data_IF_975468080291
#
_entry.id   IF_975468080291
#
_cell.length_a   1.000
_cell.length_b   1.000
_cell.length_c   1.000
_cell.angle_alpha   90.00
_cell.angle_beta   90.00
_cell.angle_gamma   90.00
#
_symmetry.space_group_name_H-M   'P 1'
#
loop_
_entity.id
_entity.type
_entity.pdbx_description
1 polymer ?
#
# COMPACT_ATOMS: atom_id res chain seq x y z
N UNK A 1 -17.95 2.57 2.51
CA UNK A 1 -17.00 1.43 3.44
C UNK A 1 -17.52 1.62 4.77
N UNK A 2 -17.25 3.30 5.30
CA UNK A 2 -17.39 3.38 7.01
C UNK A 2 -18.53 2.93 7.77
N UNK A 3 -19.61 3.72 6.14
CA UNK A 3 -20.96 3.14 6.92
C UNK A 3 -21.33 1.31 7.06
N UNK A 4 -20.90 0.85 6.23
CA UNK A 4 -21.18 -0.75 5.75
C UNK A 4 -20.81 -1.23 7.06
N UNK A 5 -19.16 -1.12 7.52
CA UNK A 5 -18.90 -1.55 8.91
C UNK A 5 -18.86 -0.98 9.99
N UNK A 6 -19.97 0.22 10.03
CA UNK A 6 -20.63 0.67 11.07
C UNK A 6 -21.84 -0.09 11.65
N UNK A 7 -22.48 -0.86 10.00
CA UNK A 7 -23.65 -1.20 10.36
C UNK A 7 -22.99 -2.98 10.77
N UNK A 8 -22.15 -3.23 10.84
CA UNK A 8 -21.43 -4.59 11.02
C UNK A 8 -20.93 -4.45 12.46
N UNK A 9 -20.51 -3.27 12.96
CA UNK A 9 -20.55 -3.05 14.34
C UNK A 9 -21.48 -3.35 15.02
N UNK A 10 -22.30 -2.50 14.72
CA UNK A 10 -23.73 -2.90 15.71
C UNK A 10 -24.09 -4.09 15.78
N UNK A 11 -24.25 -4.87 15.04
CA UNK A 11 -24.54 -6.56 14.97
C UNK A 11 -23.62 -7.40 15.77
N UNK A 12 -22.49 -6.88 16.00
CA UNK A 12 -22.06 -7.33 17.06
C UNK A 12 -21.20 -9.15 16.67
N UNK A 13 -21.21 -8.88 15.06
CA UNK A 13 -20.69 -9.70 14.46
C UNK A 13 -18.69 -10.38 14.33
N UNK A 14 -18.47 -8.94 15.21
CA UNK A 14 -16.95 -8.68 14.87
C UNK A 14 -16.46 -9.99 15.21
N UNK A 15 -16.21 -10.81 16.04
CA UNK A 15 -15.92 -12.50 16.55
C UNK A 15 -15.80 -13.14 15.11
N UNK A 16 -17.08 -13.07 14.64
CA UNK A 16 -16.99 -14.47 13.79
C UNK A 16 -16.70 -13.89 12.25
N UNK A 17 -16.42 -12.17 11.92
CA UNK A 17 -15.73 -11.60 10.85
C UNK A 17 -14.26 -11.76 10.97
N UNK A 18 -13.67 -11.90 12.51
CA UNK A 18 -12.07 -11.74 12.29
C UNK A 18 -11.76 -13.06 12.18
N UNK A 19 -12.93 -14.42 12.55
CA UNK A 19 -12.21 -15.38 12.33
C UNK A 19 -12.81 -16.16 10.99
N UNK A 20 -13.49 -15.15 9.96
CA UNK A 20 -13.71 -15.58 9.21
C UNK A 20 -13.01 -14.81 7.94
N UNK A 21 -12.26 -14.11 8.01
CA UNK A 21 -10.83 -12.99 7.88
C UNK A 21 -9.77 -13.95 7.15
N UNK A 22 -9.12 -14.77 8.02
CA UNK A 22 -8.35 -15.21 7.16
C UNK A 22 -8.83 -16.08 5.58
N UNK A 23 -10.16 -16.68 6.09
CA UNK A 23 -10.16 -17.42 4.94
C UNK A 23 -11.03 -16.94 3.76
N UNK A 24 -11.41 -15.92 4.56
CA UNK A 24 -11.85 -14.71 2.78
C UNK A 24 -10.51 -13.87 2.36
N UNK A 25 -9.49 -14.12 2.74
CA UNK A 25 -8.42 -13.69 2.45
C UNK A 25 -7.49 -14.92 1.74
N UNK A 26 -7.71 -15.60 2.09
CA UNK A 26 -7.15 -16.98 1.55
C UNK A 26 -7.72 -17.32 0.28
N UNK A 27 -9.43 -17.25 0.09
CA UNK A 27 -9.92 -17.02 -0.75
C UNK A 27 -9.55 -16.18 -2.26
N UNK A 28 -9.74 -14.64 -1.76
CA UNK A 28 -9.35 -13.94 -2.29
C UNK A 28 -8.06 -13.82 -3.03
N UNK A 29 -7.21 -15.08 -2.62
CA UNK A 29 -5.66 -15.32 -3.19
C UNK A 29 -5.74 -16.58 -3.78
N UNK A 30 -6.50 -17.35 -3.81
CA UNK A 30 -6.79 -18.84 -4.33
C UNK A 30 -7.66 -17.96 -5.81
N UNK A 31 -8.51 -17.23 -5.73
CA UNK A 31 -9.66 -16.74 -6.83
C UNK A 31 -8.85 -15.45 -7.49
N UNK A 32 -7.72 -15.08 -7.09
CA UNK A 32 -7.41 -13.78 -7.75
C UNK A 32 -5.69 -14.24 -8.34
N UNK A 33 -4.75 -14.21 -7.46
CA UNK A 33 -3.55 -14.29 -8.41
C UNK A 33 -2.75 -15.74 -8.99
N UNK A 34 -3.50 -17.21 -7.59
CA UNK A 34 -2.98 -18.49 -7.71
C UNK A 34 -4.16 -18.91 -8.68
N UNK A 35 -5.03 -18.20 -9.09
CA UNK A 35 -6.23 -18.91 -9.76
C UNK A 35 -6.02 -19.37 -11.02
N UNK A 36 -4.98 -18.83 -11.73
CA UNK A 36 -4.49 -19.19 -12.96
C UNK A 36 -3.42 -20.39 -12.64
N UNK A 37 -2.70 -20.76 -11.42
CA UNK A 37 -1.87 -21.72 -10.72
C UNK A 37 -3.20 -22.83 -10.78
N UNK A 38 -4.26 -22.86 -10.11
CA UNK A 38 -4.83 -23.56 -9.63
C UNK A 38 -6.09 -24.03 -10.19
N UNK A 39 -6.78 -23.14 -10.74
CA UNK A 39 -7.97 -23.21 -11.61
C UNK A 39 -7.70 -23.75 -13.46
N UNK A 40 -6.84 -22.63 -13.78
CA UNK A 40 -6.65 -22.87 -15.41
C UNK A 40 -7.15 -21.11 -16.42
N UNK A 41 -8.24 -20.74 -15.76
CA UNK A 41 -8.51 -19.66 -16.10
C UNK A 41 -8.03 -18.35 -15.20
N UNK A 42 -8.26 -17.45 -16.22
CA UNK A 42 -8.27 -16.09 -15.07
C UNK A 42 -9.60 -15.57 -14.84
N UNK A 43 -10.10 -15.45 -13.93
CA UNK A 43 -11.19 -14.49 -13.49
C UNK A 43 -11.27 -13.53 -13.25
N UNK A 44 -12.69 -13.01 -13.95
CA UNK A 44 -12.51 -11.41 -14.10
C UNK A 44 -12.48 -10.74 -12.86
N UNK A 45 -11.83 -9.54 -12.62
CA UNK A 45 -11.56 -8.51 -11.81
C UNK A 45 -12.78 -7.94 -10.76
N UNK A 46 -13.47 -7.48 -11.19
CA UNK A 46 -14.92 -7.51 -10.67
C UNK A 46 -15.03 -7.90 -9.78
N UNK A 47 -15.23 -9.90 -9.55
CA UNK A 47 -15.69 -10.46 -8.97
C UNK A 47 -14.66 -10.60 -7.10
N UNK A 48 -13.27 -10.84 -7.84
CA UNK A 48 -12.03 -11.13 -6.71
C UNK A 48 -11.81 -9.57 -6.21
N UNK A 49 -12.13 -8.76 -6.60
CA UNK A 49 -11.83 -6.99 -6.34
C UNK A 49 -13.51 -6.61 -5.00
N UNK A 50 -13.77 -7.45 -4.64
CA UNK A 50 -14.91 -6.99 -4.20
C UNK A 50 -14.45 -6.63 -2.29
N UNK A 51 -15.46 -5.53 -2.08
CA UNK A 51 -15.06 -5.04 -0.42
C UNK A 51 -14.66 -6.32 0.24
N UNK A 52 -15.88 -7.07 0.13
CA UNK A 52 -16.16 -7.96 1.31
C UNK A 52 -14.72 -9.00 1.04
N UNK A 53 -14.24 -9.05 0.26
CA UNK A 53 -12.51 -10.44 0.25
C UNK A 53 -11.87 -9.26 0.49
N UNK A 54 -11.35 -8.13 0.14
CA UNK A 54 -10.28 -7.34 0.59
C UNK A 54 -10.39 -6.29 1.72
N UNK A 55 -11.69 -5.40 1.79
CA UNK A 55 -11.99 -4.54 2.88
C UNK A 55 -11.85 -5.49 4.02
N UNK A 56 -12.97 -6.36 3.71
CA UNK A 56 -13.18 -6.72 5.43
C UNK A 56 -12.04 -7.15 5.95
N UNK A 57 -11.28 -8.33 5.42
CA UNK A 57 -10.27 -8.96 6.08
C UNK A 57 -9.32 -7.36 6.72
N UNK A 58 -8.69 -6.51 5.55
CA UNK A 58 -7.47 -5.82 6.37
C UNK A 58 -8.22 -4.69 7.28
N UNK A 59 -9.68 -4.15 7.38
CA UNK A 59 -9.73 -3.38 8.43
C UNK A 59 -10.17 -4.50 9.76
N UNK A 60 -10.28 -5.83 9.79
CA UNK A 60 -10.38 -6.65 10.76
C UNK A 60 -8.77 -6.81 11.75
N UNK A 61 -7.82 -6.63 10.70
CA UNK A 61 -6.24 -7.11 10.88
C UNK A 61 -6.09 -5.70 11.62
N UNK A 62 -6.66 -4.72 10.90
CA UNK A 62 -6.07 -2.96 11.42
C UNK A 62 -7.05 -3.05 13.09
N UNK A 63 -8.06 -3.80 13.15
CA UNK A 63 -8.47 -3.70 14.52
C UNK A 63 -8.36 -4.54 15.65
N UNK A 64 -7.71 -5.31 15.25
CA UNK A 64 -6.22 -6.22 16.09
C UNK A 64 -5.24 -5.86 16.68
N UNK A 65 -4.59 -5.01 15.48
CA UNK A 65 -3.45 -4.72 16.13
C UNK A 65 -3.31 -3.14 16.48
N UNK A 66 -5.04 -2.71 16.87
CA UNK A 66 -5.29 -1.39 18.05
C UNK A 66 -5.47 -2.02 18.66
N UNK A 67 -6.22 -3.27 19.04
CA UNK A 67 -6.31 -3.68 20.25
C UNK A 67 -4.89 -4.82 21.08
N UNK A 68 -3.87 -4.44 20.26
CA UNK A 68 -2.64 -4.63 21.16
C UNK A 68 -2.41 -6.16 20.25
N UNK A 69 -2.35 -6.41 19.26
CA UNK A 69 -2.49 -7.56 18.76
C UNK A 69 -1.06 -7.16 18.17
N UNK A 70 0.38 -8.26 18.69
CA UNK A 70 1.19 -8.01 17.86
C UNK A 70 2.42 -6.89 18.50
N UNK A 71 1.68 -6.14 19.88
CA UNK A 71 2.77 -4.96 20.05
C UNK A 71 3.12 -5.52 21.74
N UNK A 72 3.22 -6.64 21.53
CA UNK A 72 4.20 -7.22 22.64
C UNK A 72 5.75 -7.78 22.01
N UNK A 73 5.58 -7.72 20.68
CA UNK A 73 7.08 -8.34 20.24
C UNK A 73 7.99 -7.18 19.99
N UNK A 74 9.32 -7.83 20.38
CA UNK A 74 10.57 -7.09 20.56
C UNK A 74 10.67 -6.24 18.54
N UNK A 75 11.30 -5.18 18.88
CA UNK A 75 11.45 -4.68 17.74
C UNK A 75 12.77 -4.85 16.97
N UNK A 76 13.62 -5.85 17.40
CA UNK A 76 14.61 -5.95 16.84
C UNK A 76 13.99 -7.39 16.11
N UNK A 77 12.80 -8.42 16.03
CA UNK A 77 12.36 -9.07 15.86
C UNK A 77 11.68 -9.51 14.60
N UNK A 78 10.78 -7.58 14.78
CA UNK A 78 10.37 -7.05 13.38
C UNK A 78 10.69 -6.56 12.44
N UNK A 79 12.33 -6.03 12.85
CA UNK A 79 12.83 -5.77 12.05
C UNK A 79 13.87 -7.41 10.84
N UNK A 80 13.24 -8.37 11.65
CA UNK A 80 14.26 -9.13 11.08
C UNK A 80 12.94 -9.95 9.92
N UNK A 81 11.44 -9.83 10.80
CA UNK A 81 10.36 -10.19 10.06
C UNK A 81 9.76 -9.17 8.37
N UNK A 82 10.59 -8.11 8.78
CA UNK A 82 10.22 -7.05 7.51
C UNK A 82 11.46 -7.35 6.61
N UNK A 83 12.24 -7.58 7.11
CA UNK A 83 13.62 -8.34 6.17
C UNK A 83 13.56 -9.43 5.36
N UNK A 84 12.76 -10.62 5.94
CA UNK A 84 12.59 -11.82 5.27
C UNK A 84 11.07 -11.84 4.35
N UNK A 85 10.36 -11.01 4.59
CA UNK A 85 9.28 -10.99 3.99
C UNK A 85 9.31 -10.07 2.90
N UNK A 86 9.94 -8.69 2.95
CA UNK A 86 10.48 -8.85 1.80
C UNK A 86 11.48 -9.69 0.60
N UNK A 87 12.14 -10.18 1.38
CA UNK A 87 12.83 -11.02 0.32
C UNK A 87 11.93 -12.15 -0.10
N UNK A 88 11.45 -12.47 0.76
CA UNK A 88 10.24 -13.65 0.30
C UNK A 88 9.31 -12.79 -0.61
N UNK A 89 8.67 -11.72 -0.69
CA UNK A 89 7.95 -11.06 -1.46
C UNK A 89 8.87 -10.56 -2.85
N UNK A 90 9.40 -10.90 -2.69
CA UNK A 90 11.24 -10.61 -4.14
C UNK A 90 11.07 -12.34 -4.60
N UNK A 91 11.34 -13.05 -3.88
CA UNK A 91 11.38 -14.26 -4.03
C UNK A 91 10.12 -15.06 -4.98
N UNK A 92 9.02 -15.03 -4.55
CA UNK A 92 7.41 -15.10 -4.89
C UNK A 92 6.94 -14.26 -6.27
N UNK A 93 7.59 -13.16 -6.46
CA UNK A 93 7.40 -12.63 -8.06
C UNK A 93 7.97 -13.12 -8.33
N UNK A 94 9.63 -13.48 -8.43
CA UNK A 94 10.46 -13.94 -9.20
C UNK A 94 10.10 -15.46 -9.68
N UNK A 95 9.41 -16.54 -8.79
CA UNK A 95 9.26 -17.78 -8.98
C UNK A 95 7.44 -17.41 -9.79
N UNK A 96 7.12 -16.42 -9.46
CA UNK A 96 5.40 -16.64 -10.43
C UNK A 96 5.77 -15.92 -12.09
N UNK A 97 6.84 -14.88 -11.71
CA UNK A 97 7.31 -14.65 -13.52
C UNK A 97 7.60 -15.35 -14.40
N UNK A 98 8.92 -16.64 -13.38
CA UNK A 98 9.31 -17.78 -13.79
C UNK A 98 8.82 -18.70 -14.84
N UNK A 99 7.76 -19.01 -13.98
CA UNK A 99 6.81 -19.88 -14.47
C UNK A 99 5.53 -19.56 -15.25
N UNK A 100 5.55 -18.08 -15.59
CA UNK A 100 4.70 -17.14 -16.78
C UNK A 100 3.23 -16.79 -16.09
N UNK A 101 2.86 -17.64 -14.93
CA UNK A 101 1.92 -17.58 -14.40
C UNK A 101 1.15 -16.50 -13.67
N UNK A 102 1.83 -14.95 -14.36
CA UNK A 102 1.77 -13.65 -13.74
C UNK A 102 0.06 -13.05 -14.31
N UNK A 103 -0.56 -13.20 -13.65
CA UNK A 103 -2.25 -12.70 -13.77
C UNK A 103 -1.86 -11.12 -13.29
N UNK A 104 -2.36 -10.23 -13.41
CA UNK A 104 -2.33 -8.94 -13.63
C UNK A 104 -2.82 -8.22 -12.05
N UNK A 105 -2.81 -9.09 -11.07
CA UNK A 105 -2.82 -8.69 -10.07
C UNK A 105 -1.52 -8.72 -9.47
N UNK A 106 -1.07 -7.56 -8.36
CA UNK A 106 0.17 -7.25 -7.72
C UNK A 106 -0.34 -7.81 -6.20
N UNK A 107 -1.27 -8.70 -5.80
CA UNK A 107 -1.21 -8.96 -4.00
C UNK A 107 -0.63 -10.44 -4.01
N UNK A 108 0.59 -10.38 -3.37
CA UNK A 108 1.48 -11.64 -3.03
C UNK A 108 0.72 -11.97 -1.56
N UNK A 109 1.50 -13.47 -0.83
CA UNK A 109 0.56 -13.33 0.08
C UNK A 109 1.85 -12.74 1.22
N UNK A 110 3.18 -12.88 0.68
CA UNK A 110 3.60 -12.50 1.48
C UNK A 110 3.99 -10.64 1.61
N UNK A 111 3.34 -10.31 0.68
CA UNK A 111 2.58 -8.57 0.41
C UNK A 111 1.71 -8.46 1.61
N UNK A 112 1.03 -9.29 2.45
CA UNK A 112 0.13 -8.94 3.46
C UNK A 112 0.60 -8.79 4.57
N UNK A 113 1.35 -10.15 4.82
CA UNK A 113 2.28 -10.31 6.07
C UNK A 113 3.25 -9.14 6.44
N UNK A 114 3.93 -8.57 4.95
CA UNK A 114 5.00 -7.35 4.75
C UNK A 114 3.83 -6.27 5.53
N UNK A 115 3.43 -5.77 5.27
CA UNK A 115 1.90 -4.91 5.61
C UNK A 115 1.99 -4.51 6.82
N UNK A 116 1.19 -6.38 7.49
CA UNK A 116 1.47 -6.45 8.93
C UNK A 116 2.13 -5.75 9.92
N UNK A 117 3.48 -6.23 9.28
CA UNK A 117 4.98 -6.26 9.63
C UNK A 117 4.95 -4.91 10.17
N UNK A 118 5.12 -4.12 8.56
CA UNK A 118 5.56 -3.08 8.39
C UNK A 118 4.58 -1.59 9.68
N UNK A 119 3.02 -2.29 9.45
CA UNK A 119 2.32 -1.60 10.93
C UNK A 119 2.67 -1.31 12.17
N UNK A 120 3.07 -2.99 12.66
CA UNK A 120 3.69 -3.24 13.83
C UNK A 120 4.87 -2.25 14.11
N UNK A 121 5.65 -2.57 13.17
CA UNK A 121 6.87 -1.86 13.52
C UNK A 121 6.96 -0.16 13.55
N UNK A 122 6.13 0.12 12.58
CA UNK A 122 5.89 1.53 13.02
C UNK A 122 4.99 2.25 14.07
N UNK A 123 4.41 1.57 14.74
CA UNK A 123 4.01 1.46 15.90
C UNK A 123 4.79 1.64 17.56
N UNK A 124 5.78 0.61 16.90
CA UNK A 124 6.94 0.91 17.96
C UNK A 124 7.91 1.95 17.59
N UNK A 125 8.01 2.63 16.64
CA UNK A 125 9.12 3.39 16.16
C UNK A 125 8.10 4.70 16.94
N UNK A 126 9.18 5.38 18.32
CA UNK A 126 8.29 6.63 18.05
C UNK A 126 8.97 7.57 17.81
N UNK A 127 8.00 8.27 16.32
CA UNK A 127 9.11 9.05 15.71
C UNK A 127 8.82 10.65 15.97
N UNK A 128 11.27 10.43 16.09
CA UNK A 128 11.53 12.07 16.86
C UNK A 128 11.27 13.22 15.54
N UNK A 129 11.53 12.72 14.25
CA UNK A 129 11.41 13.97 13.25
C UNK A 129 10.29 14.55 12.50
N UNK A 130 10.21 15.61 13.01
CA UNK A 130 9.09 16.61 13.24
C UNK A 130 9.06 16.62 11.83
N UNK A 131 9.92 17.01 10.83
CA UNK A 131 9.15 17.79 9.53
C UNK A 131 9.09 16.78 8.32
N UNK A 132 9.94 15.50 8.56
CA UNK A 132 9.43 14.18 7.82
C UNK A 132 7.93 13.67 7.92
N UNK A 133 7.23 13.84 9.16
CA UNK A 133 6.29 13.48 9.71
C UNK A 133 5.38 14.59 9.17
N UNK A 134 5.70 15.67 9.70
CA UNK A 134 5.09 17.02 8.94
C UNK A 134 4.08 17.18 7.14
N UNK A 135 5.44 16.63 7.03
CA UNK A 135 5.79 16.37 5.26
C UNK A 135 4.59 15.30 5.13
N UNK A 136 4.51 13.95 5.76
CA UNK A 136 3.79 13.11 5.75
C UNK A 136 2.71 13.22 5.71
N UNK A 137 2.10 14.28 6.94
CA UNK A 137 0.88 14.53 7.44
C UNK A 137 0.20 15.29 6.09
N UNK A 138 0.91 16.56 5.75
CA UNK A 138 0.48 17.31 5.03
C UNK A 138 0.60 17.15 3.66
N UNK A 139 1.34 16.77 3.12
CA UNK A 139 1.31 16.34 1.50
C UNK A 139 1.25 15.02 0.76
N UNK A 140 0.92 13.97 1.43
CA UNK A 140 1.08 12.81 1.37
C UNK A 140 -0.19 12.35 0.14
N UNK A 141 -1.66 12.75 0.85
CA UNK A 141 -2.30 12.71 -0.37
C UNK A 141 -2.82 13.63 -1.90
N UNK A 142 -1.69 15.11 -0.77
CA UNK A 142 -1.98 15.82 -3.07
C UNK A 142 -0.45 15.06 -3.13
N UNK A 143 0.49 14.43 -3.08
CA UNK A 143 1.68 13.63 -3.58
C UNK A 143 0.63 12.66 -4.60
N UNK A 144 0.14 12.03 -4.46
CA UNK A 144 -0.94 10.81 -4.59
C UNK A 144 -1.70 11.08 -5.98
N UNK A 145 -2.20 12.57 -4.86
CA UNK A 145 -2.97 13.14 -6.65
C UNK A 145 -2.41 13.72 -7.77
N UNK A 146 -1.16 14.39 -7.29
CA UNK A 146 -0.62 15.01 -8.66
C UNK A 146 0.40 14.39 -9.39
N UNK A 147 1.49 13.14 -8.68
CA UNK A 147 2.32 12.14 -9.21
C UNK A 147 2.39 11.70 -10.80
N UNK A 148 0.79 10.98 -10.79
CA UNK A 148 0.62 10.75 -12.28
C UNK A 148 0.69 11.87 -13.74
N UNK A 149 0.29 13.07 -12.81
CA UNK A 149 0.56 14.21 -13.65
C UNK A 149 2.09 14.76 -14.05
N UNK A 150 2.63 14.89 -12.66
CA UNK A 150 4.50 15.13 -13.26
C UNK A 150 4.89 13.60 -13.96
N UNK A 151 4.60 12.45 -13.84
CA UNK A 151 4.85 11.51 -14.51
C UNK A 151 4.66 11.70 -15.95
N UNK A 152 3.85 11.47 -16.66
CA UNK A 152 3.53 12.16 -18.00
C UNK A 152 4.09 13.33 -18.49
N UNK A 153 3.75 14.58 -17.88
CA UNK A 153 4.97 15.63 -18.10
C UNK A 153 6.21 15.01 -18.59
N UNK A 154 6.75 14.82 -17.45
CA UNK A 154 8.44 14.92 -17.15
C UNK A 154 8.92 13.43 -17.81
N UNK A 155 7.53 12.57 -18.30
CA UNK A 155 8.23 11.13 -19.36
C UNK A 155 8.29 11.58 -21.06
N UNK A 156 7.32 12.82 -21.22
CA UNK A 156 6.64 13.39 -21.89
C UNK A 156 8.05 14.29 -22.90
N UNK A 157 8.93 14.89 -21.94
CA UNK A 157 10.25 15.56 -21.87
C UNK A 157 11.13 14.89 -22.38
N UNK A 158 11.33 13.69 -21.26
CA UNK A 158 12.61 12.79 -21.05
C UNK A 158 12.54 11.87 -22.27
N UNK A 159 11.29 11.68 -23.06
CA UNK A 159 11.24 11.22 -24.45
C UNK A 159 12.15 12.29 -25.33
N UNK A 160 11.57 13.57 -25.27
CA UNK A 160 11.64 14.44 -26.58
C UNK A 160 13.42 14.85 -26.71
N UNK A 161 14.02 14.67 -25.30
CA UNK A 161 15.64 15.13 -25.25
C UNK A 161 16.17 13.39 -25.51
N UNK A 162 15.66 12.56 -25.71
CA UNK A 162 16.47 11.11 -25.73
C UNK A 162 16.89 10.44 -24.75
N UNK A 163 16.32 10.82 -23.43
CA UNK A 163 17.26 10.73 -22.47
C UNK A 163 16.27 9.35 -21.59
N UNK A 164 14.72 8.51 -21.94
CA UNK A 164 14.27 8.40 -21.41
C UNK A 164 14.29 6.70 -20.80
N UNK A 165 15.79 6.57 -21.27
CA UNK A 165 16.34 4.99 -20.85
C UNK A 165 16.98 5.55 -19.09
N UNK A 166 17.45 6.13 -18.97
CA UNK A 166 17.87 6.81 -17.86
C UNK A 166 16.96 7.25 -16.90
N UNK A 167 16.03 7.60 -17.57
CA UNK A 167 14.44 8.27 -16.61
C UNK A 167 13.87 7.36 -16.09
N UNK A 168 13.62 6.23 -16.77
CA UNK A 168 12.71 5.00 -16.58
C UNK A 168 13.16 4.46 -15.05
N UNK A 169 14.60 4.35 -14.71
CA UNK A 169 14.94 3.67 -13.74
C UNK A 169 14.96 5.29 -12.49
N UNK A 170 14.69 6.05 -12.82
CA UNK A 170 15.18 7.16 -11.43
C UNK A 170 13.87 7.99 -11.42
N UNK A 171 12.90 7.91 -12.28
CA UNK A 171 11.46 8.33 -12.43
C UNK A 171 10.85 8.53 -11.30
N UNK A 172 10.78 7.46 -10.58
CA UNK A 172 9.85 7.35 -8.80
C UNK A 172 10.34 8.56 -8.07
N UNK A 173 11.38 8.62 -7.98
CA UNK A 173 12.61 9.53 -7.18
C UNK A 173 12.38 10.93 -7.23
N UNK A 174 12.50 11.13 -8.90
CA UNK A 174 12.44 12.80 -9.65
C UNK A 174 11.23 13.33 -9.54
N UNK A 175 10.42 12.17 -9.66
CA UNK A 175 8.75 12.96 -9.91
C UNK A 175 8.39 12.88 -8.24
N UNK A 176 8.92 12.45 -7.47
CA UNK A 176 8.46 12.38 -6.04
C UNK A 176 9.05 13.88 -5.31
N UNK A 177 10.33 14.39 -5.86
CA UNK A 177 11.21 15.22 -5.33
C UNK A 177 10.69 16.54 -5.63
N UNK A 178 10.20 16.48 -7.42
CA UNK A 178 9.45 17.47 -7.95
C UNK A 178 8.03 18.21 -7.44
N UNK A 179 7.07 16.76 -7.61
CA UNK A 179 5.96 16.94 -6.59
C UNK A 179 5.88 17.96 -5.20
N UNK A 180 7.21 16.87 -4.40
CA UNK A 180 7.55 17.75 -3.29
C UNK A 180 7.47 19.09 -3.39
N UNK A 181 8.61 19.80 -4.01
CA UNK A 181 9.12 21.19 -4.25
C UNK A 181 7.85 21.94 -4.60
N UNK A 182 7.11 21.14 -5.61
CA UNK A 182 6.08 22.44 -6.55
C UNK A 182 4.88 22.27 -5.16
N UNK A 183 4.58 21.86 -4.35
CA UNK A 183 3.70 21.17 -3.14
C UNK A 183 3.87 22.36 -1.86
N UNK A 184 5.12 22.50 -1.62
CA UNK A 184 6.08 23.12 -0.73
C UNK A 184 6.24 25.18 -1.38
N UNK A 185 6.26 24.93 -2.65
CA UNK A 185 6.11 26.32 -3.27
C UNK A 185 4.53 27.09 -2.63
N UNK A 186 3.91 26.26 -3.64
CA UNK A 186 2.34 26.64 -3.65
C UNK A 186 1.92 26.77 -1.91
N UNK A 187 2.06 26.16 -1.39
CA UNK A 187 1.75 26.14 0.07
C UNK A 187 2.24 27.48 0.69
N UNK A 188 3.80 28.01 0.58
CA UNK A 188 4.34 29.01 0.97
C UNK A 188 3.43 30.51 0.14
N UNK A 189 3.12 29.85 -1.43
CA UNK A 189 2.48 30.92 -1.53
C UNK A 189 1.26 31.61 -1.18
N UNK A 190 0.23 30.17 -1.14
CA UNK A 190 -0.89 30.38 -0.05
C UNK A 190 -0.83 30.77 1.32
N UNK A 191 0.19 30.85 1.89
CA UNK A 191 0.02 31.39 3.01
C UNK A 191 0.76 32.97 3.12
N UNK A 192 1.69 33.15 2.37
CA UNK A 192 1.87 35.11 1.77
C UNK A 192 0.40 35.23 1.76
N UNK A 193 -0.31 35.12 0.83
CA UNK A 193 -1.49 35.81 0.03
C UNK A 193 -2.55 35.85 1.30
N UNK A 194 -2.66 34.88 2.42
CA UNK A 194 -3.52 34.88 3.60
C UNK A 194 -3.35 35.70 4.25
N UNK A 195 -2.00 36.30 4.88
CA UNK A 195 -1.27 37.41 5.50
C UNK A 195 -1.22 38.99 4.91
N UNK A 196 -1.44 39.20 3.89
CA UNK A 196 -1.77 40.08 3.26
C UNK A 196 -3.31 40.60 3.27
N UNK A 197 -4.35 40.00 3.52
CA UNK A 197 -5.50 40.26 3.75
C UNK A 197 -5.93 40.35 5.61
#
# INVERSE_FOLDING_TARGET
MLIIMHIFDKLKIEKCLVFAAPFLLMGDLILGKYSVLLLGREFPYILVRNFLFVGIPYFCIGRLIRNGFGQKVKKKVLAIFLIVFSATSLLERFALVSLNVNSARDHYISTTLLAITVFLFTLQCHGSNKTLALIGRKYSTWLYILHPIFITCIGMVAHKVGVYGIYKFIAPIVVYITTLIFLMIVDKIKMAAVIDR
#
